data_IF_135376712064
#
_entry.id   IF_135376712064
#
_cell.length_a   1.000
_cell.length_b   1.000
_cell.length_c   1.000
_cell.angle_alpha   90.00
_cell.angle_beta   90.00
_cell.angle_gamma   90.00
#
_symmetry.space_group_name_H-M   'P 1'
#
loop_
_entity.id
_entity.type
_entity.pdbx_description
1 polymer ?
#
# COMPACT_ATOMS: atom_id res chain seq x y z
N UNK A 1 9.41 4.44 15.14
CA UNK A 1 8.86 3.03 15.07
C UNK A 1 9.53 2.96 13.70
N UNK A 2 9.63 1.12 14.14
CA UNK A 2 9.79 0.45 12.45
C UNK A 2 9.50 0.82 11.38
N UNK A 3 10.09 0.39 10.21
CA UNK A 3 9.44 0.39 8.92
C UNK A 3 10.11 -0.62 8.13
N UNK A 4 9.79 -1.86 7.41
CA UNK A 4 10.56 -2.93 6.30
C UNK A 4 10.77 -2.30 5.26
N UNK A 5 10.74 -1.15 5.07
CA UNK A 5 11.56 0.33 3.57
C UNK A 5 12.47 0.30 4.06
N UNK A 6 12.97 0.24 5.67
CA UNK A 6 13.98 1.10 5.68
C UNK A 6 15.17 0.17 5.30
N UNK A 7 14.83 -1.68 5.01
CA UNK A 7 15.76 -2.32 4.70
C UNK A 7 15.91 -2.52 2.99
N UNK A 8 14.76 -1.86 2.50
CA UNK A 8 14.79 -1.65 1.02
C UNK A 8 15.53 -0.50 0.62
N UNK A 9 15.75 0.81 1.60
CA UNK A 9 16.61 2.11 1.47
C UNK A 9 18.12 1.41 1.75
N UNK A 10 18.35 0.66 2.43
CA UNK A 10 19.46 0.32 2.72
C UNK A 10 20.18 -0.71 1.33
N UNK A 11 19.56 -1.62 0.72
CA UNK A 11 19.72 -2.14 -0.58
C UNK A 11 19.70 -1.06 -1.45
N UNK A 12 19.06 -0.10 -1.97
CA UNK A 12 19.35 0.97 -2.61
C UNK A 12 20.46 1.57 -2.50
N UNK A 13 20.94 1.97 -1.28
CA UNK A 13 22.08 2.65 -1.08
C UNK A 13 23.31 2.24 -1.36
N UNK A 14 23.49 0.86 -1.18
CA UNK A 14 24.59 -0.09 -1.64
C UNK A 14 24.86 -0.45 -3.13
N UNK A 15 23.38 -0.46 -3.67
CA UNK A 15 23.43 -0.42 -4.77
C UNK A 15 24.30 0.34 -5.84
N UNK A 16 25.53 -0.65 -7.00
CA UNK A 16 26.39 0.17 -7.38
C UNK A 16 26.01 0.89 -8.90
N UNK A 17 24.82 0.42 -8.65
CA UNK A 17 23.68 1.40 -10.23
C UNK A 17 22.56 2.37 -10.08
N UNK A 18 23.24 2.39 -8.27
CA UNK A 18 21.57 3.61 -8.11
C UNK A 18 21.61 4.75 -8.36
N UNK A 19 20.18 4.96 -8.48
CA UNK A 19 20.25 6.06 -9.32
C UNK A 19 19.23 7.08 -7.87
N UNK A 20 18.85 8.30 -7.97
CA UNK A 20 17.92 9.21 -7.52
C UNK A 20 16.52 8.62 -6.90
N UNK A 21 16.48 8.30 -5.85
CA UNK A 21 14.87 7.58 -5.59
C UNK A 21 13.83 8.73 -5.00
N UNK A 22 13.07 7.94 -5.73
CA UNK A 22 11.44 8.59 -5.32
C UNK A 22 10.66 7.40 -5.07
N UNK A 23 10.58 7.99 -3.10
CA UNK A 23 9.53 7.44 -2.00
C UNK A 23 8.16 7.69 -3.00
N UNK A 24 7.02 6.59 -3.38
CA UNK A 24 5.88 7.30 -3.36
C UNK A 24 4.66 6.40 -2.46
N UNK A 25 3.49 6.38 -2.97
CA UNK A 25 2.54 6.03 -1.48
C UNK A 25 1.89 7.38 -0.97
N UNK A 26 0.11 6.91 -0.59
CA UNK A 26 -0.48 7.91 -0.29
C UNK A 26 0.08 8.85 0.32
N UNK A 27 -0.60 9.74 1.00
CA UNK A 27 -0.93 10.98 2.01
C UNK A 27 -0.42 10.08 2.87
N UNK A 28 0.45 10.65 4.27
CA UNK A 28 0.28 10.30 6.01
C UNK A 28 0.65 9.01 6.00
N UNK A 29 1.09 8.57 5.13
CA UNK A 29 2.08 6.90 4.91
C UNK A 29 3.33 6.81 5.71
N UNK A 30 3.68 7.92 5.99
CA UNK A 30 4.68 8.38 6.93
C UNK A 30 6.02 8.14 5.80
N UNK A 31 5.82 8.66 4.55
CA UNK A 31 6.95 9.21 3.57
C UNK A 31 8.36 9.87 4.13
N UNK A 32 8.29 10.94 4.97
CA UNK A 32 9.05 12.31 5.13
C UNK A 32 9.32 11.46 6.51
N UNK A 33 8.83 10.98 7.47
CA UNK A 33 9.67 10.29 8.61
C UNK A 33 10.75 9.76 8.14
N UNK A 34 10.15 8.50 6.73
CA UNK A 34 11.33 7.27 7.08
C UNK A 34 12.30 7.98 6.31
N UNK A 35 11.81 9.21 4.65
CA UNK A 35 13.32 9.67 4.46
C UNK A 35 14.74 10.23 6.06
N UNK A 36 13.76 11.20 6.75
CA UNK A 36 14.34 11.45 7.65
C UNK A 36 15.35 10.57 8.81
N UNK A 37 14.48 9.82 9.02
CA UNK A 37 14.70 8.42 9.96
C UNK A 37 16.17 7.70 9.17
N UNK A 38 15.84 7.45 7.75
CA UNK A 38 16.74 6.59 7.47
C UNK A 38 18.28 7.64 7.40
N UNK A 39 18.06 8.86 7.08
CA UNK A 39 19.01 10.21 6.87
C UNK A 39 19.73 10.11 8.02
N UNK A 40 19.06 10.02 8.93
CA UNK A 40 19.73 9.69 10.12
C UNK A 40 20.42 8.95 10.79
N UNK A 41 20.22 7.35 10.08
CA UNK A 41 20.58 5.84 10.76
C UNK A 41 21.79 5.74 9.58
N UNK A 42 21.54 6.41 8.42
CA UNK A 42 22.65 5.75 7.34
C UNK A 42 23.67 6.69 6.84
N UNK A 43 23.25 8.12 7.27
CA UNK A 43 24.30 9.09 6.95
C UNK A 43 25.00 9.75 7.45
N UNK A 44 25.94 10.98 7.63
CA UNK A 44 26.61 11.53 9.04
C UNK A 44 25.50 12.92 8.90
N UNK A 45 25.35 13.53 7.75
CA UNK A 45 24.76 14.76 7.26
C UNK A 45 23.51 14.12 6.46
N UNK A 46 22.13 15.30 6.78
CA UNK A 46 21.33 14.92 5.94
C UNK A 46 20.70 16.43 5.75
N UNK A 47 20.87 17.04 4.26
CA UNK A 47 20.05 18.08 3.95
C UNK A 47 18.56 17.76 3.44
N UNK A 48 17.77 18.28 4.38
CA UNK A 48 16.21 18.88 4.26
C UNK A 48 15.62 19.73 3.47
N UNK A 49 15.28 19.55 2.43
CA UNK A 49 14.23 20.28 1.60
C UNK A 49 12.77 20.15 1.59
N UNK A 50 12.10 20.94 2.05
CA UNK A 50 10.41 21.22 1.43
C UNK A 50 10.00 22.24 0.62
N UNK A 51 9.55 21.28 -0.39
CA UNK A 51 9.29 22.27 -1.43
C UNK A 51 7.44 22.88 -1.14
N UNK A 52 7.21 22.53 -0.64
CA UNK A 52 5.57 23.38 -0.08
C UNK A 52 6.34 24.97 0.23
N UNK A 53 5.43 25.62 -0.19
CA UNK A 53 5.09 27.18 -0.06
C UNK A 53 7.22 27.73 0.19
N UNK A 54 7.69 27.14 -0.73
CA UNK A 54 9.33 27.18 -0.23
C UNK A 54 10.03 28.42 -1.94
N UNK A 55 9.50 29.34 -2.01
CA UNK A 55 10.13 30.24 -3.16
C UNK A 55 11.21 30.09 -3.41
N UNK A 56 12.44 30.56 -2.62
CA UNK A 56 13.59 30.21 -2.71
C UNK A 56 14.09 29.40 -3.16
N UNK A 57 13.67 28.17 -2.94
CA UNK A 57 13.72 26.34 -3.47
C UNK A 57 13.58 26.84 -5.09
N UNK A 58 12.04 27.59 -5.28
CA UNK A 58 11.75 27.72 -6.15
C UNK A 58 12.62 28.33 -7.38
N UNK A 59 12.99 29.66 -7.37
CA UNK A 59 13.81 29.97 -7.87
C UNK A 59 15.08 29.78 -7.86
N UNK A 60 15.66 28.98 -7.19
CA UNK A 60 17.30 28.37 -7.11
C UNK A 60 16.80 27.51 -8.59
N UNK A 61 15.68 26.59 -8.28
CA UNK A 61 15.64 25.45 -9.46
C UNK A 61 14.54 26.22 -10.98
N UNK A 62 14.54 27.43 -11.17
CA UNK A 62 13.70 27.93 -12.37
C UNK A 62 15.23 28.79 -12.89
N UNK A 63 16.64 29.25 -12.74
CA UNK A 63 17.01 29.81 -13.20
C UNK A 63 18.05 28.45 -14.43
N UNK A 64 18.86 27.69 -13.94
CA UNK A 64 19.28 26.56 -14.56
C UNK A 64 19.25 25.34 -13.93
N UNK A 65 20.01 24.21 -14.33
CA UNK A 65 19.96 22.72 -13.69
C UNK A 65 21.64 22.78 -13.84
N UNK A 66 22.37 23.54 -13.42
CA UNK A 66 23.87 23.11 -13.39
C UNK A 66 24.02 22.58 -11.72
N UNK A 67 24.70 21.52 -11.99
CA UNK A 67 24.67 20.71 -10.39
C UNK A 67 25.53 21.11 -9.22
N UNK A 68 27.13 21.91 -9.93
CA UNK A 68 27.45 22.68 -8.83
C UNK A 68 26.83 23.87 -8.30
N UNK A 69 25.78 24.37 -9.26
CA UNK A 69 24.97 25.85 -8.90
C UNK A 69 24.03 24.95 -7.27
N UNK A 70 23.67 24.08 -7.87
CA UNK A 70 22.34 23.48 -6.93
C UNK A 70 22.94 23.20 -5.69
N UNK A 71 24.27 22.67 -5.89
CA UNK A 71 24.77 22.27 -4.57
C UNK A 71 25.09 22.92 -3.54
N UNK A 72 25.79 23.97 -4.22
CA UNK A 72 25.89 25.49 -3.44
C UNK A 72 24.29 26.46 -3.19
N UNK A 73 23.65 26.19 -3.79
CA UNK A 73 22.25 27.06 -3.39
C UNK A 73 21.90 25.96 -2.23
N UNK A 74 21.89 24.43 -2.07
CA UNK A 74 21.57 23.78 -1.25
C UNK A 74 22.15 24.33 0.48
N UNK A 75 23.28 23.90 0.43
CA UNK A 75 24.33 24.25 1.20
C UNK A 75 24.30 25.64 1.66
N UNK A 76 23.98 26.93 1.03
CA UNK A 76 23.73 28.23 1.08
C UNK A 76 22.52 27.93 2.32
N UNK A 77 21.41 27.21 2.01
CA UNK A 77 19.99 27.09 2.52
C UNK A 77 20.25 26.30 3.83
N UNK A 78 21.06 25.10 3.68
CA UNK A 78 20.49 24.60 4.83
C UNK A 78 21.92 24.54 6.15
N UNK A 79 23.00 25.49 5.52
CA UNK A 79 24.09 25.86 6.55
C UNK A 79 25.09 24.27 6.51
N UNK A 80 24.71 23.12 5.64
CA UNK A 80 25.54 21.93 5.81
C UNK A 80 26.66 21.88 4.28
N UNK A 81 28.26 21.22 4.59
CA UNK A 81 28.43 21.09 3.83
C UNK A 81 28.28 19.65 3.23
N UNK A 82 27.78 19.46 1.82
CA UNK A 82 27.30 18.15 1.17
C UNK A 82 28.63 17.91 0.45
N UNK A 83 28.56 16.74 1.04
CA UNK A 83 29.68 15.61 0.31
C UNK A 83 29.21 14.21 -0.44
N UNK A 84 29.46 13.61 -1.27
CA UNK A 84 29.22 12.75 -1.77
C UNK A 84 28.87 11.25 -0.93
N UNK A 85 29.92 11.21 -0.49
CA UNK A 85 30.14 10.00 0.78
C UNK A 85 29.36 10.22 1.94
N UNK A 86 28.81 11.37 2.19
CA UNK A 86 28.34 11.44 3.33
C UNK A 86 27.27 11.95 3.73
N UNK A 87 26.69 12.49 2.81
CA UNK A 87 25.06 13.27 2.70
C UNK A 87 23.97 12.84 2.10
N UNK A 88 23.24 12.69 2.60
CA UNK A 88 21.62 12.38 2.09
C UNK A 88 20.89 13.48 1.78
N UNK A 89 20.94 13.67 0.64
CA UNK A 89 20.03 15.22 -0.13
C UNK A 89 18.08 14.36 0.31
N UNK A 90 17.27 15.32 0.77
CA UNK A 90 16.13 14.60 0.71
C UNK A 90 15.23 16.06 0.36
N UNK A 91 14.50 15.77 -0.78
CA UNK A 91 13.61 16.12 -1.18
C UNK A 91 11.79 16.02 -1.17
N UNK A 92 11.41 17.20 -0.50
CA UNK A 92 10.00 16.22 -0.10
C UNK A 92 8.92 17.50 -0.41
N UNK A 93 7.98 17.08 -0.92
CA UNK A 93 6.80 17.46 -1.73
C UNK A 93 7.29 18.23 -2.90
N UNK A 94 8.08 17.05 -3.93
CA UNK A 94 9.29 17.89 -5.07
C UNK A 94 7.98 18.38 -6.12
N UNK A 95 6.88 17.95 -5.98
CA UNK A 95 5.75 17.95 -7.29
C UNK A 95 5.78 19.49 -6.99
N UNK A 96 5.65 20.39 -5.76
CA UNK A 96 5.66 21.76 -6.11
C UNK A 96 6.25 22.74 -6.46
N UNK A 97 7.67 21.82 -6.94
CA UNK A 97 8.95 22.51 -7.93
C UNK A 97 8.85 21.70 -9.18
N UNK A 98 8.19 21.75 -10.18
CA UNK A 98 8.65 20.59 -11.12
C UNK A 98 9.95 20.37 -11.89
N UNK A 99 10.77 21.43 -11.54
CA UNK A 99 11.87 21.59 -12.35
C UNK A 99 12.81 21.42 -11.20
N UNK A 100 12.86 20.66 -9.81
CA UNK A 100 13.28 20.45 -8.59
C UNK A 100 13.31 18.42 -9.08
N UNK A 101 12.08 18.06 -9.46
CA UNK A 101 11.56 16.47 -10.44
C UNK A 101 12.46 16.81 -11.22
N UNK A 102 12.70 17.37 -12.30
CA UNK A 102 13.23 17.59 -13.43
C UNK A 102 15.07 17.41 -13.37
N UNK A 103 15.49 18.06 -12.21
CA UNK A 103 17.13 18.12 -11.89
C UNK A 103 17.24 16.30 -11.76
N UNK A 104 16.94 15.42 -11.03
CA UNK A 104 17.20 14.24 -10.89
C UNK A 104 18.07 13.80 -11.92
N UNK A 105 17.34 13.96 -13.08
CA UNK A 105 17.96 13.31 -14.65
C UNK A 105 19.23 14.35 -14.40
N UNK A 106 19.62 15.27 -14.03
CA UNK A 106 20.90 15.38 -14.54
C UNK A 106 22.10 15.42 -13.05
N UNK A 107 21.19 14.90 -12.05
CA UNK A 107 21.70 14.25 -10.90
C UNK A 107 22.75 12.83 -11.56
N UNK A 108 21.57 11.89 -11.96
CA UNK A 108 22.20 10.73 -12.46
C UNK A 108 22.96 10.91 -13.32
N UNK A 109 23.26 11.85 -14.33
CA UNK A 109 23.87 11.63 -15.53
C UNK A 109 24.79 12.40 -15.26
N UNK A 110 25.51 13.52 -14.21
CA UNK A 110 26.67 14.30 -14.34
C UNK A 110 26.98 14.20 -12.99
N UNK A 111 26.25 13.87 -11.74
CA UNK A 111 26.89 13.62 -10.77
C UNK A 111 26.31 12.59 -9.76
N UNK A 112 26.74 11.29 -10.51
CA UNK A 112 25.63 9.90 -9.74
C UNK A 112 26.06 9.76 -8.40
N UNK A 113 27.14 9.90 -7.82
CA UNK A 113 27.91 9.94 -7.00
C UNK A 113 27.27 10.36 -5.61
N UNK A 114 25.97 11.70 -5.73
CA UNK A 114 25.14 12.19 -4.71
C UNK A 114 23.97 11.15 -4.39
N UNK A 115 24.16 11.27 -3.19
CA UNK A 115 22.87 10.67 -2.38
C UNK A 115 21.26 11.38 -2.47
N UNK A 116 20.17 10.89 -3.33
CA UNK A 116 19.35 11.73 -3.68
C UNK A 116 17.49 11.19 -3.11
N UNK A 117 17.37 11.26 -2.35
CA UNK A 117 15.66 10.02 -2.01
C UNK A 117 14.76 11.88 -2.06
N UNK A 118 13.85 11.58 -2.98
CA UNK A 118 12.57 12.45 -2.96
C UNK A 118 11.13 11.80 -2.68
N UNK A 119 10.10 12.74 -2.21
CA UNK A 119 9.07 12.09 -1.99
C UNK A 119 7.69 12.86 -2.35
N UNK A 120 6.74 12.96 -2.54
CA UNK A 120 5.36 13.44 -3.34
C UNK A 120 4.11 12.69 -3.03
N UNK A 121 3.29 13.27 -2.07
CA UNK A 121 2.07 12.89 -2.29
C UNK A 121 1.12 12.41 -3.32
N UNK A 122 1.05 13.39 -4.52
CA UNK A 122 0.87 13.56 -5.78
C UNK A 122 1.66 13.17 -7.00
N UNK A 123 2.90 12.52 -6.67
CA UNK A 123 3.68 12.74 -7.87
C UNK A 123 2.79 11.55 -8.79
N UNK A 124 2.07 10.83 -8.56
CA UNK A 124 1.41 9.93 -10.00
C UNK A 124 0.62 10.73 -10.56
N UNK A 125 0.07 11.86 -10.13
CA UNK A 125 -0.83 13.49 -10.73
C UNK A 125 0.24 14.03 -11.51
N UNK A 126 1.32 14.91 -10.89
CA UNK A 126 2.32 15.16 -11.47
C UNK A 126 2.61 15.10 -13.02
N UNK A 127 2.56 13.68 -12.93
CA UNK A 127 3.10 12.64 -13.81
C UNK A 127 2.52 13.11 -15.28
N UNK A 128 1.18 13.03 -15.19
CA UNK A 128 0.15 13.83 -15.99
C UNK A 128 -0.03 15.28 -16.42
N UNK A 129 0.71 16.30 -15.79
CA UNK A 129 0.61 17.62 -16.20
C UNK A 129 1.86 18.05 -17.09
N UNK A 130 2.66 17.19 -18.03
CA UNK A 130 3.90 17.67 -19.17
C UNK A 130 4.59 18.07 -18.39
N UNK A 131 5.05 17.86 -17.17
CA UNK A 131 6.52 17.94 -16.24
C UNK A 131 7.19 17.13 -16.96
N UNK A 132 8.74 17.58 -17.58
CA UNK A 132 9.29 16.58 -17.76
C UNK A 132 9.90 15.88 -16.69
N UNK A 133 9.36 14.50 -16.62
CA UNK A 133 10.03 13.43 -15.74
C UNK A 133 11.05 12.84 -16.50
N UNK A 134 12.03 12.42 -15.21
CA UNK A 134 13.19 11.69 -15.81
C UNK A 134 12.97 10.09 -15.64
N UNK A 135 12.44 9.91 -16.42
CA UNK A 135 12.15 8.47 -17.48
C UNK A 135 13.09 7.50 -17.35
N UNK A 136 13.29 6.88 -16.87
CA UNK A 136 14.92 5.51 -16.60
C UNK A 136 16.21 6.01 -15.71
N UNK A 137 15.90 7.14 -14.94
CA UNK A 137 16.54 8.26 -14.16
C UNK A 137 16.58 8.21 -12.73
N UNK A 138 15.50 7.43 -12.63
CA UNK A 138 15.52 7.17 -11.38
C UNK A 138 14.95 6.16 -10.95
N UNK A 139 15.11 5.47 -9.20
CA UNK A 139 14.23 4.68 -9.28
C UNK A 139 13.40 4.62 -8.41
N UNK A 140 12.35 3.50 -7.85
CA UNK A 140 10.83 4.31 -6.89
C UNK A 140 10.66 3.24 -5.86
N UNK A 141 10.22 3.35 -4.88
CA UNK A 141 9.72 2.71 -3.48
C UNK A 141 8.46 2.81 -3.52
N UNK A 142 7.84 2.41 -2.72
CA UNK A 142 6.41 2.30 -3.06
C UNK A 142 6.06 2.16 -1.37
N UNK A 143 5.73 3.35 -0.62
CA UNK A 143 5.27 3.07 1.23
C UNK A 143 4.28 2.72 0.96
N UNK A 144 3.72 1.85 1.46
CA UNK A 144 2.70 1.62 1.83
C UNK A 144 2.06 1.79 3.59
N UNK A 145 0.75 1.88 4.02
CA UNK A 145 0.41 1.97 5.59
C UNK A 145 1.06 0.51 6.12
N UNK A 146 1.37 0.65 7.53
CA UNK A 146 1.97 -0.57 8.20
C UNK A 146 1.70 -1.48 8.01
N UNK A 147 2.44 -2.45 7.61
CA UNK A 147 2.08 -4.10 7.79
C UNK A 147 1.22 -4.49 8.97
N UNK A 148 0.88 -5.67 9.90
CA UNK A 148 0.57 -6.69 10.34
C UNK A 148 2.17 -6.78 11.30
N UNK A 149 3.14 -7.27 10.57
CA UNK A 149 4.21 -7.15 11.41
C UNK A 149 4.94 -6.11 12.09
N UNK A 150 4.74 -4.96 11.31
CA UNK A 150 5.13 -3.43 11.52
C UNK A 150 4.32 -3.06 12.94
N UNK A 151 3.11 -3.23 12.67
CA UNK A 151 2.14 -3.29 13.72
C UNK A 151 2.39 -3.98 15.02
N UNK A 152 2.67 -4.75 14.94
CA UNK A 152 3.23 -6.50 16.10
C UNK A 152 4.59 -5.43 16.76
N UNK A 153 5.25 -5.33 15.64
CA UNK A 153 6.20 -4.04 16.29
C UNK A 153 6.40 -2.80 16.86
N UNK A 154 5.39 -2.02 16.24
CA UNK A 154 5.15 -1.10 17.43
C UNK A 154 4.25 -1.14 18.31
N UNK A 155 3.80 -2.24 18.76
CA UNK A 155 3.40 -2.69 19.92
C UNK A 155 4.13 -3.58 21.17
N UNK A 156 5.26 -3.66 20.24
CA UNK A 156 6.56 -4.02 21.01
C UNK A 156 6.03 -5.56 21.41
N UNK A 157 5.93 -5.81 20.61
CA UNK A 157 5.54 -7.69 20.21
C UNK A 157 6.46 -7.88 19.03
N UNK A 158 7.81 -7.81 19.20
CA UNK A 158 9.04 -7.84 18.15
C UNK A 158 9.23 -9.98 18.24
N UNK A 159 8.80 -10.73 19.16
CA UNK A 159 9.35 -12.06 19.52
C UNK A 159 8.26 -12.41 18.21
N UNK A 160 6.76 -11.99 18.52
CA UNK A 160 5.87 -12.63 17.60
C UNK A 160 6.54 -12.49 15.89
N UNK A 161 6.53 -11.33 16.20
CA UNK A 161 7.58 -11.05 14.15
C UNK A 161 8.53 -12.04 13.88
N UNK A 162 9.40 -12.08 15.18
CA UNK A 162 10.65 -13.45 15.05
C UNK A 162 9.76 -14.91 14.58
N UNK A 163 8.83 -15.36 15.40
CA UNK A 163 7.95 -16.39 14.99
C UNK A 163 7.21 -16.18 13.84
N UNK A 164 6.88 -15.20 13.73
CA UNK A 164 6.47 -15.34 12.22
C UNK A 164 7.58 -15.59 11.07
N UNK A 165 8.56 -14.87 11.26
CA UNK A 165 9.13 -14.96 10.43
C UNK A 165 10.22 -16.32 10.37
N UNK A 166 10.68 -17.01 11.38
CA UNK A 166 10.71 -18.70 11.38
C UNK A 166 9.90 -19.62 10.61
N UNK A 167 8.62 -19.01 10.61
CA UNK A 167 7.64 -20.45 10.01
C UNK A 167 7.01 -21.45 11.17
N UNK A 168 7.71 -21.08 12.23
CA UNK A 168 6.72 -22.28 12.77
C UNK A 168 5.27 -22.07 13.54
N UNK A 169 4.53 -22.63 12.71
CA UNK A 169 3.58 -22.67 13.11
C UNK A 169 3.10 -23.46 14.34
N UNK A 170 3.31 -24.57 14.94
CA UNK A 170 3.14 -25.04 16.19
C UNK A 170 3.11 -24.34 17.07
N UNK A 171 4.01 -23.43 16.96
CA UNK A 171 4.26 -22.23 18.06
C UNK A 171 3.59 -21.34 18.37
N UNK A 172 3.27 -20.51 16.88
CA UNK A 172 1.77 -20.00 16.53
C UNK A 172 0.59 -20.39 17.15
N UNK A 173 0.58 -21.42 16.87
CA UNK A 173 -0.85 -22.16 17.67
C UNK A 173 -1.14 -22.16 18.99
N UNK A 174 0.40 -22.48 19.34
CA UNK A 174 0.14 -21.95 21.18
C UNK A 174 0.07 -20.58 21.66
N UNK A 175 0.29 -19.52 20.88
CA UNK A 175 0.72 -18.56 21.01
C UNK A 175 -1.19 -17.44 20.73
N UNK A 176 -1.96 -18.46 19.73
CA UNK A 176 -2.97 -18.20 18.60
C UNK A 176 -3.78 -16.88 19.33
N UNK A 177 -4.33 -16.77 20.26
CA UNK A 177 -5.11 -16.04 21.17
C UNK A 177 -4.67 -14.61 20.88
N UNK A 178 -3.24 -14.47 21.39
CA UNK A 178 -2.30 -13.33 21.42
C UNK A 178 -2.81 -12.44 19.94
N UNK A 179 -2.33 -13.71 19.08
CA UNK A 179 -2.28 -12.96 17.62
C UNK A 179 -3.57 -12.89 17.18
N UNK A 180 -4.40 -13.57 17.22
CA UNK A 180 -5.68 -12.80 17.13
C UNK A 180 -6.26 -11.74 17.55
N UNK A 181 -5.79 -11.33 18.64
CA UNK A 181 -6.49 -10.38 19.44
C UNK A 181 -5.63 -9.22 18.66
N UNK A 182 -3.86 -9.14 18.64
CA UNK A 182 -3.79 -8.06 17.87
C UNK A 182 -4.47 -8.30 16.29
N UNK A 183 -4.20 -9.03 15.56
CA UNK A 183 -4.95 -8.57 14.53
C UNK A 183 -6.59 -8.35 14.23
N UNK A 184 -7.55 -8.50 15.13
CA UNK A 184 -8.32 -7.76 15.79
C UNK A 184 -7.96 -6.22 15.61
N UNK A 185 -7.50 -6.08 16.88
CA UNK A 185 -6.73 -4.42 17.01
C UNK A 185 -6.31 -4.26 15.35
N UNK A 186 -5.74 -4.82 14.85
CA UNK A 186 -4.98 -4.15 13.74
C UNK A 186 -6.50 -3.82 12.80
N UNK A 187 -7.38 -4.74 12.32
CA UNK A 187 -8.68 -4.43 12.03
C UNK A 187 -8.87 -3.31 12.16
N UNK A 188 -9.19 -2.39 13.66
CA UNK A 188 -9.79 -1.83 13.70
C UNK A 188 -8.70 -0.11 13.63
N UNK A 189 -7.55 -0.11 13.68
CA UNK A 189 -6.78 0.46 14.10
C UNK A 189 -5.66 0.90 12.46
N UNK A 190 -5.63 -0.12 11.83
CA UNK A 190 -5.37 0.04 10.32
C UNK A 190 -3.59 0.21 10.90
N UNK A 191 -2.94 0.23 9.31
CA UNK A 191 -1.68 0.53 9.09
C UNK A 191 -1.31 2.34 9.00
N UNK A 192 -2.33 2.96 9.18
CA UNK A 192 -2.17 4.80 9.18
C UNK A 192 -1.06 5.09 10.39
N UNK A 193 0.22 5.36 10.12
CA UNK A 193 1.46 5.84 11.00
C UNK A 193 0.88 6.51 12.33
N UNK A 194 -0.18 7.38 12.31
CA UNK A 194 -0.46 8.37 13.14
C UNK A 194 -1.57 7.76 14.43
N UNK A 195 -2.23 6.59 13.74
CA UNK A 195 -3.11 5.80 14.16
C UNK A 195 -2.02 5.25 15.31
N UNK A 196 -1.42 4.20 14.25
CA UNK A 196 -0.52 3.44 15.19
C UNK A 196 -0.03 3.98 16.31
N UNK A 197 0.58 4.86 16.23
CA UNK A 197 1.31 5.52 17.05
C UNK A 197 0.95 5.98 18.35
N UNK A 198 -0.83 6.28 18.02
CA UNK A 198 -1.43 7.07 18.92
C UNK A 198 -1.82 5.78 19.85
N UNK A 199 -2.37 4.59 19.10
CA UNK A 199 -2.68 3.46 20.00
C UNK A 199 -1.82 3.00 20.31
N UNK A 200 -0.69 2.39 20.23
CA UNK A 200 0.81 2.22 21.21
C UNK A 200 0.76 2.92 22.07
N UNK A 201 0.81 4.02 22.31
CA UNK A 201 1.30 4.91 23.46
C UNK A 201 0.23 4.80 24.38
N UNK A 202 -1.58 4.87 23.92
CA UNK A 202 -2.56 5.51 24.85
C UNK A 202 -3.57 4.26 24.78
N UNK A 203 -3.19 3.24 23.92
CA UNK A 203 -4.38 2.22 23.77
C UNK A 203 -5.89 3.02 23.50
N UNK A 204 -6.29 3.77 23.15
CA UNK A 204 -7.75 4.53 23.09
C UNK A 204 -8.08 4.50 21.55
N UNK A 205 -8.83 3.54 21.52
CA UNK A 205 -9.75 3.72 20.43
C UNK A 205 -10.78 4.73 19.64
N UNK A 206 -10.87 5.34 20.48
CA UNK A 206 -12.19 6.48 20.38
C UNK A 206 -10.95 7.94 19.60
N UNK A 207 -9.65 7.70 20.35
CA UNK A 207 -8.91 8.74 19.60
C UNK A 207 -8.10 8.40 18.45
N UNK A 208 -7.85 6.74 18.45
CA UNK A 208 -7.48 6.04 16.97
C UNK A 208 -8.93 6.64 15.74
N UNK A 209 -9.88 6.64 15.99
CA UNK A 209 -10.70 6.88 15.32
C UNK A 209 -11.19 8.36 14.65
N UNK A 210 -10.98 9.16 16.19
CA UNK A 210 -10.90 10.63 15.60
C UNK A 210 -9.57 10.91 14.95
N UNK A 211 -8.35 10.61 14.77
CA UNK A 211 -7.74 10.42 13.54
C UNK A 211 -7.72 9.74 12.70
N UNK A 212 -8.56 8.56 12.52
CA UNK A 212 -8.80 7.83 10.79
C UNK A 212 -10.16 8.71 10.71
N UNK A 213 -10.45 9.78 10.97
CA UNK A 213 -11.69 10.58 10.54
C UNK A 213 -10.80 11.67 10.18
N UNK A 214 -9.91 12.51 10.78
CA UNK A 214 -9.61 13.54 10.35
C UNK A 214 -8.29 13.21 8.47
N UNK A 215 -7.93 11.75 8.81
CA UNK A 215 -6.94 11.29 7.70
C UNK A 215 -8.31 11.64 6.36
N UNK A 216 -9.36 10.83 6.49
CA UNK A 216 -10.66 10.87 5.91
C UNK A 216 -10.30 12.20 4.99
N UNK A 217 -10.79 12.84 5.95
CA UNK A 217 -11.59 14.52 5.55
C UNK A 217 -10.34 15.11 4.81
N UNK A 218 -8.68 14.77 5.28
CA UNK A 218 -7.39 15.45 4.72
C UNK A 218 -7.82 14.89 3.07
N UNK A 219 -8.33 13.91 2.86
CA UNK A 219 -8.25 13.16 1.35
C UNK A 219 -9.30 13.83 0.60
N UNK A 220 -10.11 13.98 1.16
CA UNK A 220 -11.78 14.81 0.70
C UNK A 220 -11.07 16.05 0.51
N UNK A 221 -10.30 17.21 0.86
CA UNK A 221 -9.76 18.11 0.81
C UNK A 221 -8.98 18.38 -0.27
N UNK A 222 -7.96 17.05 -0.44
CA UNK A 222 -6.91 17.03 -1.29
C UNK A 222 -7.66 16.89 -2.79
N UNK A 223 -8.97 16.01 -3.30
CA UNK A 223 -9.51 15.94 -3.93
C UNK A 223 -10.09 17.49 -4.49
N UNK A 224 -10.64 18.40 -3.46
CA UNK A 224 -10.70 19.71 -4.23
C UNK A 224 -9.53 20.57 -4.45
N UNK A 225 -8.28 20.37 -3.73
CA UNK A 225 -7.09 21.34 -3.96
C UNK A 225 -6.48 20.73 -5.17
N UNK A 226 -6.68 19.59 -5.84
CA UNK A 226 -5.85 19.27 -6.44
C UNK A 226 -5.97 18.62 -7.97
N UNK A 227 -7.46 18.11 -7.81
CA UNK A 227 -7.93 17.38 -9.20
C UNK A 227 -8.73 18.61 -9.79
N UNK A 228 -8.92 18.56 -11.28
CA UNK A 228 -9.98 19.50 -11.78
C UNK A 228 -11.13 19.10 -11.39
N UNK A 229 -11.70 20.79 -11.63
CA UNK A 229 -13.09 21.07 -10.39
C UNK A 229 -13.86 20.40 -10.91
N UNK A 230 -13.74 19.89 -12.26
CA UNK A 230 -15.24 18.85 -12.56
C UNK A 230 -15.57 17.28 -12.59
N UNK A 231 -13.63 16.74 -11.56
CA UNK A 231 -13.64 16.00 -11.29
C UNK A 231 -14.09 15.70 -10.23
N UNK A 232 -13.87 16.22 -9.38
CA UNK A 232 -14.45 16.20 -7.74
C UNK A 232 -15.77 15.95 -7.34
N UNK A 233 -16.44 16.62 -8.12
CA UNK A 233 -17.79 15.23 -7.68
C UNK A 233 -18.05 13.81 -7.86
N UNK A 234 -17.15 13.75 -9.03
CA UNK A 234 -16.63 12.38 -9.36
C UNK A 234 -16.22 11.65 -7.97
N UNK A 235 -14.85 12.16 -7.96
CA UNK A 235 -14.17 11.22 -7.24
C UNK A 235 -14.93 11.39 -5.51
N UNK A 236 -15.67 12.54 -4.60
CA UNK A 236 -16.20 11.82 -3.86
C UNK A 236 -17.33 10.90 -4.03
N UNK A 237 -18.37 11.02 -5.25
CA UNK A 237 -19.36 9.86 -5.34
C UNK A 237 -18.37 8.82 -5.59
N UNK A 238 -17.54 8.42 -6.01
CA UNK A 238 -17.00 7.19 -6.48
C UNK A 238 -16.01 6.72 -4.81
N UNK A 239 -15.38 7.48 -4.15
CA UNK A 239 -14.46 7.22 -2.84
C UNK A 239 -15.75 6.56 -1.79
N UNK A 240 -16.83 7.11 -2.03
CA UNK A 240 -18.12 6.84 -0.73
C UNK A 240 -18.62 5.65 -0.94
N UNK A 241 -18.26 5.48 -2.44
CA UNK A 241 -19.37 4.28 -2.65
C UNK A 241 -18.60 2.89 -2.47
N UNK A 242 -17.20 3.20 -2.14
CA UNK A 242 -16.21 1.71 -2.16
C UNK A 242 -16.72 0.90 -0.90
N UNK A 243 -16.89 1.02 0.01
CA UNK A 243 -17.43 0.38 1.25
C UNK A 243 -18.90 -0.50 0.46
N UNK A 244 -19.69 0.09 0.21
CA UNK A 244 -20.76 -0.78 -1.21
C UNK A 244 -21.02 -1.25 -1.76
N UNK A 245 -19.84 -1.55 -2.32
CA UNK A 245 -19.17 -2.27 -3.43
C UNK A 245 -18.41 -3.22 -2.76
N UNK A 246 -17.00 -3.09 -1.87
CA UNK A 246 -17.44 -4.29 -0.86
C UNK A 246 -17.83 -5.37 -0.09
N UNK A 247 -19.36 -4.00 0.55
CA UNK A 247 -20.27 -5.33 1.07
C UNK A 247 -21.25 -6.24 0.17
N UNK A 248 -21.16 -6.45 -1.08
CA UNK A 248 -21.44 -7.11 -2.09
C UNK A 248 -21.07 -8.60 -2.03
N UNK A 249 -21.44 -9.74 -2.34
CA UNK A 249 -21.17 -10.86 -2.32
C UNK A 249 -20.44 -11.07 -3.22
N UNK A 250 -20.48 -10.23 -5.16
CA UNK A 250 -19.26 -10.19 -5.68
C UNK A 250 -19.10 -8.51 -5.92
N UNK A 251 -17.86 -8.72 -5.02
CA UNK A 251 -17.38 -7.15 -4.99
C UNK A 251 -16.74 -6.69 -6.03
N UNK A 252 -17.00 -7.35 -7.59
CA UNK A 252 -16.81 -6.51 -8.60
C UNK A 252 -17.68 -5.27 -8.56
N UNK A 253 -16.62 -4.23 -9.05
CA UNK A 253 -16.48 -2.82 -9.17
C UNK A 253 -18.19 -2.29 -10.18
N UNK A 254 -19.40 -1.99 -9.46
CA UNK A 254 -20.62 -1.83 -10.03
C UNK A 254 -20.67 -0.23 -10.75
N UNK A 255 -20.94 0.53 -11.59
CA UNK A 255 -20.74 1.83 -11.81
C UNK A 255 -22.11 2.15 -11.22
N UNK A 256 -23.04 1.45 -11.85
CA UNK A 256 -24.58 1.65 -10.91
C UNK A 256 -24.67 1.83 -9.97
N UNK A 257 -23.83 1.37 -9.03
CA UNK A 257 -23.79 1.80 -7.34
C UNK A 257 -23.34 3.01 -7.23
N UNK A 258 -22.08 3.50 -8.07
CA UNK A 258 -21.96 5.06 -7.75
C UNK A 258 -23.10 6.03 -8.26
N UNK A 259 -23.85 5.69 -8.96
CA UNK A 259 -24.69 6.54 -9.99
C UNK A 259 -25.57 5.85 -10.56
N UNK A 260 -26.57 6.06 -10.24
CA UNK A 260 -27.54 5.17 -11.22
C UNK A 260 -27.40 5.50 -12.69
N UNK A 261 -27.69 4.54 -13.83
CA UNK A 261 -27.33 5.10 -15.24
C UNK A 261 -25.43 5.19 -15.16
N UNK A 262 -24.79 5.33 -13.97
CA UNK A 262 -23.55 5.63 -14.21
C UNK A 262 -22.99 4.52 -15.47
N UNK A 263 -21.95 5.18 -16.26
CA UNK A 263 -21.15 4.31 -16.80
C UNK A 263 -19.50 4.46 -17.12
N UNK A 264 -18.68 3.28 -17.24
CA UNK A 264 -17.41 3.58 -17.07
C UNK A 264 -16.77 4.70 -17.57
N UNK A 265 -17.07 5.19 -19.04
CA UNK A 265 -16.16 6.68 -19.09
C UNK A 265 -16.62 7.43 -18.09
N UNK A 266 -17.40 7.79 -17.32
CA UNK A 266 -17.77 8.69 -16.65
C UNK A 266 -16.64 8.53 -15.48
N UNK A 267 -15.99 7.72 -15.40
CA UNK A 267 -15.38 7.54 -13.89
C UNK A 267 -14.08 7.26 -14.38
N UNK A 268 -13.55 7.06 -15.32
CA UNK A 268 -12.00 6.19 -15.39
C UNK A 268 -11.22 7.35 -15.42
N UNK A 269 -11.30 8.56 -15.48
CA UNK A 269 -10.30 9.59 -14.43
C UNK A 269 -10.22 9.76 -13.06
N UNK A 270 -11.10 9.33 -12.41
CA UNK A 270 -11.37 9.47 -11.22
C UNK A 270 -10.76 8.13 -10.62
N UNK A 271 -10.79 7.06 -11.07
CA UNK A 271 -10.28 5.68 -10.70
C UNK A 271 -9.20 5.75 -10.67
N UNK A 272 -8.82 6.66 -12.35
CA UNK A 272 -6.86 6.86 -12.08
C UNK A 272 -6.34 7.66 -11.32
N UNK A 273 -7.51 8.87 -11.14
CA UNK A 273 -6.78 9.44 -10.24
C UNK A 273 -6.61 8.89 -8.71
N UNK A 274 -7.48 8.35 -8.10
CA UNK A 274 -7.05 7.52 -6.83
C UNK A 274 -6.76 6.99 -6.35
N UNK A 275 -6.28 5.70 -7.82
CA UNK A 275 -4.83 4.62 -7.78
C UNK A 275 -3.66 5.45 -8.09
N UNK A 276 -3.45 6.42 -8.78
CA UNK A 276 -1.96 7.39 -8.95
C UNK A 276 -2.02 8.29 -7.47
N UNK A 277 -3.08 8.67 -6.70
CA UNK A 277 -2.34 8.91 -5.07
C UNK A 277 -2.37 7.82 -4.36
N UNK A 278 -2.05 6.61 -4.56
CA UNK A 278 -2.42 5.23 -4.12
C UNK A 278 -3.35 5.39 -2.78
N UNK A 279 -4.48 6.29 -2.99
CA UNK A 279 -5.68 5.77 -1.86
C UNK A 279 -6.61 4.34 -2.68
N UNK A 280 -6.59 4.36 -3.49
CA UNK A 280 -7.30 2.79 -3.67
C UNK A 280 -6.31 1.96 -4.84
N UNK A 281 -6.61 0.58 -4.49
CA UNK A 281 -5.90 -0.06 -5.36
C UNK A 281 -6.68 -1.17 -5.53
N UNK A 282 -6.79 -1.43 -7.11
CA UNK A 282 -7.52 -1.78 -8.30
C UNK A 282 -6.90 -3.25 -8.29
N UNK A 283 -7.69 -3.95 -8.19
CA UNK A 283 -7.64 -5.42 -8.17
C UNK A 283 -8.37 -6.11 -9.76
N UNK A 284 -7.52 -6.15 -10.50
CA UNK A 284 -7.44 -6.76 -11.86
C UNK A 284 -8.67 -8.15 -11.93
N UNK A 285 -9.78 -8.86 -13.10
CA UNK A 285 -9.88 -10.04 -13.22
C UNK A 285 -9.12 -10.74 -13.95
N UNK A 286 -8.88 -11.72 -13.79
CA UNK A 286 -8.68 -12.52 -15.36
C UNK A 286 -9.21 -13.99 -15.56
N UNK A 287 -9.08 -14.16 -16.59
CA UNK A 287 -10.44 -14.74 -16.91
C UNK A 287 -9.63 -16.74 -17.34
N UNK A 288 -8.31 -16.66 -17.04
CA UNK A 288 -7.53 -18.18 -16.92
C UNK A 288 -6.81 -17.34 -15.88
N UNK A 289 -6.24 -19.17 -15.62
CA UNK A 289 -5.40 -19.56 -14.85
C UNK A 289 -4.26 -19.67 -15.04
N UNK A 290 -3.33 -18.68 -16.31
CA UNK A 290 -2.19 -19.27 -16.69
C UNK A 290 -1.08 -18.21 -16.47
N UNK A 291 0.19 -18.43 -16.65
CA UNK A 291 1.14 -17.56 -16.74
C UNK A 291 1.27 -16.76 -18.29
N UNK A 292 1.46 -15.78 -18.13
CA UNK A 292 1.73 -14.72 -17.84
C UNK A 292 -0.11 -13.93 -17.44
N UNK A 293 -0.27 -13.94 -16.50
CA UNK A 293 -1.80 -13.61 -16.01
C UNK A 293 -2.06 -12.27 -16.65
N UNK A 294 -0.97 -11.22 -16.46
CA UNK A 294 -1.62 -9.84 -16.77
C UNK A 294 -2.29 -10.06 -18.76
N UNK A 295 -1.57 -10.86 -19.24
CA UNK A 295 -1.66 -11.48 -20.89
C UNK A 295 -3.43 -11.46 -20.84
N UNK A 296 -4.06 -12.09 -19.43
CA UNK A 296 -5.19 -12.59 -19.65
C UNK A 296 -6.70 -11.47 -18.57
N UNK A 297 -5.84 -10.49 -18.59
CA UNK A 297 -6.63 -9.12 -18.16
C UNK A 297 -8.07 -8.75 -18.39
N UNK A 298 -9.16 -8.90 -17.81
CA UNK A 298 -10.23 -8.20 -18.51
C UNK A 298 -10.84 -6.79 -17.97
N UNK A 299 -9.90 -5.77 -18.33
CA UNK A 299 -10.13 -4.61 -17.98
C UNK A 299 -10.80 -3.84 -17.50
N UNK A 300 -12.53 -4.55 -18.03
CA UNK A 300 -13.73 -3.95 -17.68
C UNK A 300 -14.26 -4.98 -16.33
N UNK A 301 -13.54 -5.51 -16.01
CA UNK A 301 -14.17 -6.16 -14.41
C UNK A 301 -13.00 -6.22 -13.37
N UNK A 302 -13.21 -5.32 -12.36
CA UNK A 302 -12.09 -5.08 -11.10
C UNK A 302 -12.84 -5.16 -9.53
N UNK A 303 -11.74 -4.93 -9.03
CA UNK A 303 -12.47 -4.90 -7.28
C UNK A 303 -11.84 -3.73 -6.90
N UNK A 304 -11.97 -3.06 -6.41
CA UNK A 304 -11.39 -1.54 -5.40
C UNK A 304 -11.41 -1.66 -4.00
N UNK A 305 -9.81 -1.46 -3.46
CA UNK A 305 -9.83 -1.86 -2.08
C UNK A 305 -9.19 -0.29 -2.13
N UNK A 306 -9.81 0.00 -0.07
CA UNK A 306 -9.01 1.12 0.41
C UNK A 306 -7.42 0.92 0.79
N UNK A 307 -6.52 1.91 0.83
CA UNK A 307 -5.27 2.11 1.13
C UNK A 307 -5.42 0.87 2.42
N UNK A 308 -5.94 1.44 3.54
CA UNK A 308 -5.84 1.02 4.92
C UNK A 308 -7.31 0.38 5.32
N UNK A 309 -7.35 -0.55 5.74
CA UNK A 309 -8.55 -1.73 6.75
C UNK A 309 -9.05 -0.82 7.69
N UNK A 310 -8.32 0.10 8.31
CA UNK A 310 -8.88 0.95 10.13
C UNK A 310 -9.90 1.92 8.68
N UNK A 311 -9.32 2.59 7.74
CA UNK A 311 -10.11 3.63 7.49
C UNK A 311 -11.24 3.01 6.29
N UNK A 312 -10.84 1.92 6.22
CA UNK A 312 -12.15 1.56 5.37
C UNK A 312 -13.24 1.32 7.09
N UNK A 313 -12.89 0.56 7.68
CA UNK A 313 -13.58 0.79 9.13
C UNK A 313 -14.07 1.77 9.70
N UNK A 314 -13.48 2.73 9.39
CA UNK A 314 -14.06 4.14 9.63
C UNK A 314 -15.00 4.46 9.09
N UNK A 315 -14.85 4.57 7.21
CA UNK A 315 -15.81 4.62 6.39
C UNK A 315 -17.24 4.08 6.73
N UNK A 316 -17.46 2.99 6.82
CA UNK A 316 -18.40 2.21 7.53
C UNK A 316 -18.91 2.70 9.24
N UNK A 317 -18.28 3.45 9.82
CA UNK A 317 -18.80 3.41 11.01
C UNK A 317 -18.65 2.19 12.07
N UNK A 318 -17.72 1.87 11.66
CA UNK A 318 -17.40 0.59 13.01
C UNK A 318 -16.81 0.40 14.25
N UNK A 319 -17.87 0.02 15.05
CA UNK A 319 -17.54 -0.44 16.20
C UNK A 319 -16.94 -0.50 17.06
N UNK A 320 -15.85 -0.48 17.87
CA UNK A 320 -15.12 -1.21 18.53
C UNK A 320 -15.56 -2.02 19.42
N UNK A 321 -16.71 -2.23 19.63
CA UNK A 321 -17.89 -3.26 20.72
C UNK A 321 -17.59 -4.45 19.77
N UNK A 322 -18.56 -4.42 18.42
CA UNK A 322 -18.64 -5.25 17.34
C UNK A 322 -17.41 -6.33 16.91
N UNK A 323 -16.28 -5.57 16.54
CA UNK A 323 -14.76 -6.08 15.95
C UNK A 323 -14.51 -6.97 17.40
N UNK A 324 -14.31 -6.69 18.50
CA UNK A 324 -14.16 -6.91 19.37
C UNK A 324 -14.72 -8.74 20.06
N UNK A 325 -16.02 -8.07 20.50
CA UNK A 325 -16.94 -9.03 21.12
C UNK A 325 -17.25 -9.72 20.26
N UNK A 326 -17.44 -10.12 19.26
CA UNK A 326 -17.20 -10.94 18.41
C UNK A 326 -18.94 -10.77 18.05
N UNK A 327 -20.26 -9.53 18.06
CA UNK A 327 -21.42 -9.66 17.57
C UNK A 327 -21.68 -10.15 16.30
N UNK A 328 -22.62 -10.73 16.06
CA UNK A 328 -23.53 -11.58 14.66
C UNK A 328 -23.18 -10.51 13.67
N UNK A 329 -24.28 -9.60 14.14
CA UNK A 329 -24.27 -8.07 13.09
C UNK A 329 -23.40 -7.47 12.43
N UNK A 330 -22.35 -7.89 12.34
CA UNK A 330 -21.00 -7.48 11.52
C UNK A 330 -20.95 -8.47 10.62
N UNK A 331 -21.21 -9.61 10.33
CA UNK A 331 -20.89 -11.09 9.72
C UNK A 331 -20.79 -11.24 8.32
N UNK A 332 -21.62 -9.62 7.71
CA UNK A 332 -21.91 -9.65 6.35
C UNK A 332 -20.54 -8.63 6.16
N UNK A 333 -20.17 -7.78 6.76
CA UNK A 333 -19.02 -6.58 5.83
C UNK A 333 -17.75 -7.21 7.00
N UNK A 334 -17.70 -8.55 7.39
CA UNK A 334 -16.69 -9.02 7.80
C UNK A 334 -15.62 -9.70 6.59
N UNK A 335 -16.19 -10.46 6.11
CA UNK A 335 -15.61 -10.29 4.93
C UNK A 335 -14.80 -9.50 3.75
N UNK A 336 -15.72 -8.57 3.61
CA UNK A 336 -15.03 -7.35 2.92
C UNK A 336 -13.47 -6.73 3.64
N UNK A 337 -13.78 -6.81 5.27
CA UNK A 337 -12.25 -6.27 6.01
C UNK A 337 -11.64 -6.98 5.89
N UNK A 338 -11.53 -8.73 5.95
CA UNK A 338 -10.68 -9.65 5.81
C UNK A 338 -10.08 -9.43 4.42
N UNK A 339 -10.45 -9.71 3.11
CA UNK A 339 -9.92 -9.22 1.93
C UNK A 339 -9.69 -7.95 2.29
N UNK A 340 -9.85 -7.02 2.29
CA UNK A 340 -9.15 -5.74 2.38
C UNK A 340 -7.68 -6.04 3.25
N UNK A 341 -8.00 -6.42 4.08
CA UNK A 341 -6.40 -6.77 4.99
C UNK A 341 -5.34 -7.51 4.50
N UNK A 342 -5.56 -9.02 3.76
CA UNK A 342 -5.08 -9.60 2.71
C UNK A 342 -4.31 -9.11 1.75
N UNK A 343 -5.76 -8.42 1.26
CA UNK A 343 -4.75 -7.14 -0.28
C UNK A 343 -3.37 -6.41 0.44
N UNK A 344 -3.93 -5.90 2.04
CA UNK A 344 -2.92 -4.93 2.32
C UNK A 344 -1.54 -5.35 2.47
N UNK A 345 -1.81 -6.92 2.90
CA UNK A 345 -0.44 -7.41 3.29
C UNK A 345 0.15 -7.59 1.76
N UNK A 346 -0.61 -8.67 0.91
CA UNK A 346 0.46 -9.30 -0.15
C UNK A 346 0.76 -8.02 -0.95
N UNK A 347 0.47 -6.74 -1.20
CA UNK A 347 0.77 -5.60 -1.91
C UNK A 347 1.87 -4.81 -1.71
N UNK A 348 2.38 -5.30 -0.12
CA UNK A 348 3.79 -4.61 0.51
C UNK A 348 5.28 -5.69 -0.59
N UNK A 349 5.20 -6.28 -0.69
CA UNK A 349 5.85 -7.53 -1.35
C UNK A 349 6.14 -6.87 -2.99
N UNK A 350 7.39 -6.02 -3.27
CA UNK A 350 6.99 -5.48 -4.92
C UNK A 350 7.00 -6.57 -5.91
N UNK A 351 7.31 -7.91 -5.45
CA UNK A 351 7.70 -9.19 -6.59
C UNK A 351 6.50 -9.19 -7.00
N UNK A 352 5.41 -8.88 -6.09
CA UNK A 352 4.11 -10.30 -6.18
C UNK A 352 2.93 -9.12 -7.42
N UNK A 353 2.21 -9.96 -8.21
CA UNK A 353 0.98 -8.60 -8.77
C UNK A 353 -0.46 -9.41 -8.34
N UNK A 354 -0.91 -8.89 -8.34
CA UNK A 354 -2.76 -9.41 -7.74
C UNK A 354 -3.23 -9.09 -8.75
N UNK A 355 -4.07 -10.26 -9.04
CA UNK A 355 -5.49 -10.65 -10.00
C UNK A 355 -6.40 -10.98 -8.70
N UNK A 356 -7.70 -11.40 -9.41
CA UNK A 356 -9.05 -12.16 -9.36
C UNK A 356 -9.49 -13.13 -10.09
N UNK A 357 -10.02 -14.18 -9.84
CA UNK A 357 -10.14 -14.84 -10.49
C UNK A 357 -11.87 -15.30 -10.65
N UNK A 358 -12.48 -14.65 -11.96
CA UNK A 358 -14.05 -15.25 -12.05
C UNK A 358 -14.22 -15.89 -13.08
N UNK A 359 -15.06 -17.60 -13.78
CA UNK A 359 -15.12 -17.76 -14.70
C UNK A 359 -16.03 -16.86 -15.51
N UNK A 360 -16.41 -17.24 -16.64
CA UNK A 360 -17.30 -16.20 -17.33
C UNK A 360 -18.61 -16.52 -16.92
N UNK A 361 -19.23 -17.32 -16.51
CA UNK A 361 -21.19 -17.72 -15.89
C UNK A 361 -20.58 -16.84 -14.38
N UNK A 362 -19.89 -17.00 -14.06
CA UNK A 362 -19.55 -16.31 -12.68
C UNK A 362 -19.59 -17.22 -11.51
N UNK A 363 -19.54 -18.06 -11.79
CA UNK A 363 -20.10 -19.85 -10.54
C UNK A 363 -19.00 -20.25 -9.92
N UNK A 364 -17.68 -19.94 -10.25
CA UNK A 364 -16.62 -19.65 -9.57
C UNK A 364 -15.65 -18.62 -9.67
N UNK A 365 -15.49 -18.56 -8.33
CA UNK A 365 -14.55 -17.26 -7.90
C UNK A 365 -13.48 -17.95 -7.02
N UNK A 366 -12.47 -17.09 -6.98
CA UNK A 366 -11.23 -16.64 -6.32
C UNK A 366 -10.77 -15.53 -5.63
N UNK A 367 -10.35 -15.23 -4.47
CA UNK A 367 -10.71 -13.86 -4.13
C UNK A 367 -9.16 -13.21 -4.61
N UNK A 368 -8.24 -14.33 -4.60
CA UNK A 368 -6.65 -13.45 -5.34
C UNK A 368 -6.18 -14.40 -5.65
N UNK A 369 -5.51 -13.99 -7.10
CA UNK A 369 -4.57 -14.74 -7.53
C UNK A 369 -3.16 -13.96 -7.53
N UNK A 370 -1.94 -14.59 -7.20
CA UNK A 370 -0.78 -14.44 -6.46
C UNK A 370 -0.33 -14.33 -7.69
N UNK A 371 0.40 -13.12 -8.51
CA UNK A 371 1.27 -14.12 -9.48
C UNK A 371 2.94 -13.77 -9.03
N UNK A 372 3.42 -14.51 -8.87
CA UNK A 372 5.37 -14.40 -8.51
C UNK A 372 5.96 -14.86 -9.64
N UNK A 373 5.39 -14.30 -10.68
CA UNK A 373 6.40 -14.40 -12.06
C UNK A 373 6.92 -15.99 -12.74
N UNK A 374 7.06 -16.37 -11.63
CA UNK A 374 7.63 -18.29 -12.02
C UNK A 374 6.08 -18.97 -12.17
N UNK A 375 5.37 -18.47 -10.73
CA UNK A 375 3.66 -19.54 -10.36
C UNK A 375 2.70 -18.46 -9.99
N UNK A 376 1.90 -19.34 -9.82
CA UNK A 376 0.27 -18.36 -9.66
C UNK A 376 -0.38 -19.47 -8.44
N UNK A 377 -0.66 -18.73 -7.26
CA UNK A 377 -0.87 -19.33 -5.66
C UNK A 377 -2.49 -18.43 -5.75
N UNK A 378 -3.43 -19.14 -5.71
CA UNK A 378 -4.39 -18.94 -5.66
C UNK A 378 -5.07 -18.91 -3.94
N UNK A 379 -5.80 -18.02 -3.65
CA UNK A 379 -5.97 -17.58 -2.28
C UNK A 379 -7.42 -17.22 -2.49
N UNK A 380 -8.03 -17.99 -1.29
CA UNK A 380 -9.06 -17.84 -0.74
C UNK A 380 -9.91 -17.62 0.78
N UNK A 381 -10.23 -16.57 0.90
CA UNK A 381 -10.36 -15.93 2.06
C UNK A 381 -11.81 -16.31 2.65
N UNK A 382 -11.15 -16.81 3.57
CA UNK A 382 -12.37 -16.84 5.32
C UNK A 382 -12.38 -15.99 6.45
N UNK A 383 -13.19 -15.23 6.20
CA UNK A 383 -13.21 -14.23 7.59
C UNK A 383 -13.54 -15.06 9.16
N UNK A 384 -14.25 -16.46 8.76
CA UNK A 384 -14.80 -17.20 9.91
C UNK A 384 -14.26 -18.50 9.97
N UNK A 385 -14.86 -19.79 11.01
CA UNK A 385 -14.07 -20.79 10.93
C UNK A 385 -14.63 -22.11 9.78
N UNK A 386 -15.62 -21.48 8.82
CA UNK A 386 -16.14 -22.55 7.98
C UNK A 386 -15.41 -22.68 6.95
N UNK A 387 -14.63 -23.33 6.60
CA UNK A 387 -13.33 -23.94 5.43
C UNK A 387 -14.17 -24.45 4.13
N UNK A 388 -15.12 -24.30 3.85
CA UNK A 388 -15.51 -24.35 2.85
C UNK A 388 -14.81 -23.99 1.32
N UNK A 389 -14.21 -24.19 0.36
CA UNK A 389 -13.46 -23.37 -0.68
C UNK A 389 -13.84 -23.95 -1.44
N UNK A 390 -15.20 -24.43 -1.87
CA UNK A 390 -16.09 -25.03 -3.70
C UNK A 390 -15.15 -24.20 -4.39
N UNK A 391 -15.02 -22.54 -4.79
CA UNK A 391 -14.58 -22.08 -5.84
C UNK A 391 -13.14 -23.11 -6.00
N UNK A 392 -12.19 -22.41 -5.24
CA UNK A 392 -10.95 -22.37 -5.03
C UNK A 392 -10.56 -23.93 -5.72
N UNK A 393 -11.76 -25.02 -4.91
CA UNK A 393 -11.22 -26.32 -5.38
C UNK A 393 -11.66 -26.28 -7.19
N UNK A 394 -12.49 -26.13 -7.28
CA UNK A 394 -13.56 -25.75 -9.30
C UNK A 394 -12.06 -25.49 -10.01
N UNK A 395 -10.97 -24.32 -9.24
CA UNK A 395 -10.04 -23.50 -9.77
C UNK A 395 -8.86 -24.85 -9.82
N UNK A 396 -8.56 -25.11 -8.53
CA UNK A 396 -7.59 -26.42 -8.81
C UNK A 396 -7.66 -27.58 -9.66
N UNK A 397 -8.33 -28.19 -9.59
CA UNK A 397 -8.89 -29.03 -10.35
C UNK A 397 -9.02 -28.78 -11.86
N UNK A 398 -9.28 -27.36 -12.76
CA UNK A 398 -9.06 -26.94 -13.78
C UNK A 398 -7.93 -26.89 -14.18
N UNK A 399 -6.88 -26.01 -13.09
CA UNK A 399 -5.91 -25.03 -13.42
C UNK A 399 -4.69 -25.75 -13.21
N UNK A 400 -4.41 -26.94 -12.07
CA UNK A 400 -3.53 -27.66 -11.13
C UNK A 400 -2.19 -26.71 -10.85
N UNK A 401 -2.46 -25.67 -10.19
CA UNK A 401 -1.41 -24.79 -9.56
C UNK A 401 -0.99 -25.83 -8.54
N UNK A 402 0.48 -25.35 -8.17
CA UNK A 402 1.69 -26.45 -7.16
C UNK A 402 1.32 -26.19 -5.96
N UNK A 403 0.14 -25.12 -5.29
CA UNK A 403 -0.17 -24.60 -4.07
C UNK A 403 -1.39 -23.88 -4.38
N UNK A 404 -2.29 -24.37 -3.50
CA UNK A 404 -3.37 -23.41 -3.11
C UNK A 404 -3.60 -22.85 -1.62
N UNK A 405 -3.77 -21.68 -1.65
CA UNK A 405 -4.01 -20.92 0.04
C UNK A 405 -5.66 -20.88 0.19
N UNK A 406 -5.94 -21.65 1.30
CA UNK A 406 -7.05 -20.87 2.08
C UNK A 406 -6.90 -19.91 3.31
N UNK A 407 -6.71 -18.73 3.17
CA UNK A 407 -6.62 -17.75 4.45
C UNK A 407 -7.57 -17.87 5.56
N UNK A 408 -7.52 -18.08 6.98
CA UNK A 408 -8.58 -18.26 8.05
C UNK A 408 -7.76 -17.67 9.25
N UNK A 409 -8.69 -17.71 10.61
CA UNK A 409 -9.08 -17.45 11.81
C UNK A 409 -8.29 -19.67 12.34
N UNK A 410 -8.53 -20.07 11.11
CA UNK A 410 -8.21 -21.65 11.95
C UNK A 410 -6.24 -21.87 11.88
N UNK A 411 -6.20 -22.64 12.44
CA UNK A 411 -4.16 -22.83 12.59
C UNK A 411 -4.10 -23.14 10.87
N UNK A 412 -2.79 -23.21 10.74
CA UNK A 412 -2.11 -23.55 10.09
C UNK A 412 -2.30 -25.28 9.67
N UNK A 413 -2.74 -25.60 8.64
CA UNK A 413 -2.99 -26.66 8.05
C UNK A 413 -2.67 -27.12 6.40
N UNK A 414 -1.91 -28.16 6.67
CA UNK A 414 -0.90 -28.70 4.69
C UNK A 414 -2.41 -29.72 4.75
N UNK A 415 -3.03 -29.76 3.86
CA UNK A 415 -3.90 -30.83 3.10
C UNK A 415 -3.42 -31.37 1.71
N UNK A 416 -3.97 -32.45 1.57
CA UNK A 416 -3.38 -32.87 0.04
C UNK A 416 -3.68 -32.04 -0.98
N UNK A 417 -4.15 -31.19 -1.47
CA UNK A 417 -4.53 -30.25 -2.30
C UNK A 417 -4.62 -28.89 -1.48
N UNK A 418 -4.80 -28.24 -0.49
CA UNK A 418 -4.56 -26.77 -0.13
C UNK A 418 -4.03 -26.79 0.90
N UNK A 419 -3.27 -25.53 1.37
CA UNK A 419 -3.01 -24.82 3.00
C UNK A 419 -4.16 -24.19 3.35
N UNK A 420 -3.87 -24.39 4.59
CA UNK A 420 -4.96 -23.33 5.19
C UNK A 420 -3.87 -22.41 6.22
N UNK A 421 -3.44 -21.41 5.84
CA UNK A 421 -2.75 -20.49 6.52
C UNK A 421 -3.15 -19.37 7.29
N UNK A 422 -3.21 -19.27 8.46
CA UNK A 422 -4.01 -18.34 9.30
C UNK A 422 -3.41 -17.08 8.96
N UNK A 423 -4.74 -16.31 9.04
CA UNK A 423 -5.05 -14.81 8.37
C UNK A 423 -3.80 -14.16 9.35
N UNK A 424 -2.96 -14.03 10.35
CA UNK A 424 -2.36 -13.03 10.48
C UNK A 424 -0.64 -14.14 10.46
N UNK A 425 -0.91 -14.69 9.79
CA UNK A 425 0.60 -15.12 8.79
C UNK A 425 0.37 -15.02 7.50
N UNK A 426 -0.65 -14.64 7.05
CA UNK A 426 -0.43 -14.22 5.09
C UNK A 426 0.52 -13.39 4.87
N UNK A 427 1.43 -12.94 5.49
CA UNK A 427 2.73 -12.48 4.68
C UNK A 427 3.46 -13.35 4.69
N UNK A 428 3.40 -14.95 5.00
CA UNK A 428 4.42 -15.74 4.79
C UNK A 428 3.53 -16.68 3.31
N UNK A 429 2.88 -16.68 2.98
CA UNK A 429 2.49 -16.89 1.54
C UNK A 429 3.74 -17.72 0.75
N UNK A 430 4.84 -16.88 0.36
CA UNK A 430 5.65 -16.94 -0.32
C UNK A 430 6.47 -18.36 0.17
N UNK A 431 6.22 -18.51 1.35
CA UNK A 431 7.40 -19.90 2.16
C UNK A 431 6.41 -20.72 1.85
N UNK A 432 5.40 -21.05 1.51
CA UNK A 432 4.58 -22.06 0.84
C UNK A 432 5.02 -22.57 -0.45
N UNK A 433 5.52 -22.14 -1.21
CA UNK A 433 6.22 -22.72 -2.15
C UNK A 433 7.54 -23.59 -1.98
N UNK A 434 8.21 -23.28 -1.19
CA UNK A 434 9.26 -24.08 -0.77
C UNK A 434 9.13 -25.38 0.05
#
# INVERSE_FOLDING_TARGET
MYRLAIEELYEWKNSANRKPLIIEGARQVGKTWLMKEFGKQAYEKTVYINFDSNSRMAELFSSDLEIGRIIMGLELYSDVNITPENTLIIFDEVQEVPRALASLKYFYENAPEYNIICAGSLLGIALHQGTSFPVGKVDFLNLYPLSFKEFLMAMGKEKYVDLMNCGDYEMMTAFKQDLIDSLKHYYFVGGMPEAVTSFATEKDFNKVRRIQKRILEAYEHDFSKHAPNESVPKLRMLWNSIPSQLAKENKKFIYGLVREGGRAKDYETAIMWLTDCGLVHKVSRVTVGHLPLKAYEDMKAFKMFVVDVGLLGCMVGLNKKILLDGNNLFVEFKGALTEQYVLQQLITNPDLNIYYYTNDNGSCEVDFLVDTGDTIIPVEVKAEVNLRAKSLRMYVEKFSPDVAIRTSMQDYKKESWIVNLPLYAIENLIGELS
#
